data_IF_005202398561
#
_entry.id   IF_005202398561
#
_cell.length_a   1.000
_cell.length_b   1.000
_cell.length_c   1.000
_cell.angle_alpha   90.00
_cell.angle_beta   90.00
_cell.angle_gamma   90.00
#
_symmetry.space_group_name_H-M   'P 1'
#
loop_
_entity.id
_entity.type
_entity.pdbx_description
1 polymer ?
#
# COMPACT_ATOMS: atom_id res chain seq x y z
N UNK A 1 0.23 6.70 -19.29
CA UNK A 1 1.29 7.05 -18.68
C UNK A 1 1.94 8.53 -18.98
N UNK A 2 1.97 9.79 -18.37
CA UNK A 2 2.36 11.10 -18.63
C UNK A 2 3.86 11.27 -18.73
N UNK A 3 4.69 11.92 -19.56
CA UNK A 3 5.65 12.22 -19.75
C UNK A 3 6.22 13.04 -18.42
N UNK A 4 7.43 12.95 -17.23
CA UNK A 4 7.44 13.64 -16.30
C UNK A 4 7.86 14.92 -16.77
N UNK A 5 7.43 15.83 -16.17
CA UNK A 5 7.51 17.47 -15.82
C UNK A 5 8.39 18.04 -14.87
N UNK A 6 9.42 18.84 -15.25
CA UNK A 6 10.02 19.37 -14.19
C UNK A 6 9.06 20.49 -13.75
N UNK A 7 9.68 20.97 -12.34
CA UNK A 7 8.81 21.92 -11.45
C UNK A 7 9.93 22.08 -10.43
N UNK A 8 9.75 23.56 -10.21
CA UNK A 8 10.97 24.08 -9.30
C UNK A 8 10.62 24.69 -7.95
N UNK A 9 10.15 24.48 -6.84
CA UNK A 9 10.08 24.64 -5.31
C UNK A 9 11.28 25.67 -4.54
N UNK A 10 10.48 26.14 -3.73
CA UNK A 10 11.39 26.85 -2.47
C UNK A 10 11.47 26.36 -1.57
N UNK A 11 11.75 25.73 -0.45
CA UNK A 11 12.09 25.21 0.52
C UNK A 11 12.60 26.15 1.63
N UNK A 12 11.72 26.15 2.89
CA UNK A 12 12.29 26.72 4.27
C UNK A 12 13.63 25.63 4.30
N UNK A 13 14.91 26.44 5.24
CA UNK A 13 16.20 26.07 5.20
C UNK A 13 16.29 24.57 6.20
N UNK A 14 15.05 25.00 7.11
CA UNK A 14 15.04 23.52 8.14
C UNK A 14 13.94 22.78 7.27
N UNK A 15 13.19 22.42 6.49
CA UNK A 15 12.72 21.65 5.65
C UNK A 15 13.65 21.42 5.14
N UNK A 16 14.24 22.14 4.54
CA UNK A 16 15.12 20.73 3.84
C UNK A 16 16.54 20.65 3.97
N UNK A 17 16.84 20.45 5.41
CA UNK A 17 17.68 19.72 5.79
C UNK A 17 17.20 18.37 6.15
N UNK A 18 16.16 18.65 7.04
CA UNK A 18 15.00 17.13 7.06
C UNK A 18 14.97 16.50 6.11
N UNK A 19 14.75 16.96 5.20
CA UNK A 19 14.99 16.22 3.66
C UNK A 19 16.06 15.61 3.49
N UNK A 20 17.18 16.31 3.53
CA UNK A 20 18.81 15.94 2.84
C UNK A 20 18.73 14.89 4.31
N UNK A 21 18.57 15.55 5.35
CA UNK A 21 19.20 13.69 6.24
C UNK A 21 18.09 12.90 6.19
N UNK A 22 17.01 12.77 5.92
CA UNK A 22 15.83 11.59 5.28
C UNK A 22 16.03 11.19 4.39
N UNK A 23 17.17 11.72 3.43
CA UNK A 23 17.54 11.10 2.12
C UNK A 23 18.82 9.78 2.41
N UNK A 24 19.52 10.35 2.87
CA UNK A 24 20.67 10.14 3.90
C UNK A 24 20.31 8.11 4.84
N UNK A 25 19.20 8.96 4.89
CA UNK A 25 18.80 7.56 6.22
C UNK A 25 18.61 6.49 5.48
N UNK A 26 17.68 7.03 4.01
CA UNK A 26 16.40 6.06 3.64
C UNK A 26 17.38 5.32 2.09
N UNK A 27 18.47 5.72 1.90
CA UNK A 27 18.90 6.15 0.65
C UNK A 27 18.40 6.18 -0.62
N UNK A 28 17.23 6.62 -0.35
CA UNK A 28 16.59 7.65 -1.67
C UNK A 28 17.34 8.54 -2.26
N UNK A 29 17.08 8.79 -3.38
CA UNK A 29 17.40 10.22 -3.83
C UNK A 29 16.34 11.02 -3.22
N UNK A 30 16.92 12.29 -3.03
CA UNK A 30 15.53 14.00 -2.76
C UNK A 30 14.64 14.20 -3.74
N UNK A 31 14.96 13.98 -4.82
CA UNK A 31 14.29 14.10 -5.89
C UNK A 31 12.79 12.47 -5.72
N UNK A 32 13.50 11.35 -5.83
CA UNK A 32 12.66 10.78 -5.33
C UNK A 32 11.78 10.36 -4.38
N UNK A 33 12.42 11.38 -3.37
CA UNK A 33 11.58 11.07 -1.68
C UNK A 33 10.61 12.47 -1.81
N UNK A 34 11.19 13.50 -2.43
CA UNK A 34 10.07 15.03 -2.68
C UNK A 34 8.80 14.50 -3.36
N UNK A 35 8.95 13.28 -4.58
CA UNK A 35 7.78 12.73 -5.46
C UNK A 35 7.33 11.84 -4.55
N UNK A 36 7.76 11.11 -3.87
CA UNK A 36 6.93 10.23 -2.92
C UNK A 36 5.79 11.04 -2.06
N UNK A 37 6.38 12.01 -0.90
CA UNK A 37 6.07 12.95 0.23
C UNK A 37 5.09 13.39 -0.35
N UNK A 38 5.37 13.89 -1.71
CA UNK A 38 4.31 15.09 -2.58
C UNK A 38 2.77 14.35 -2.93
N UNK A 39 3.08 12.80 -3.31
CA UNK A 39 1.98 11.91 -4.44
C UNK A 39 1.34 11.21 -2.84
N UNK A 40 2.09 11.05 -1.57
CA UNK A 40 1.65 10.64 -0.45
C UNK A 40 0.84 11.35 0.23
N UNK A 41 0.83 12.94 0.38
CA UNK A 41 0.46 13.66 1.24
C UNK A 41 -0.71 13.64 0.54
N UNK A 42 -0.72 14.02 -1.06
CA UNK A 42 -1.88 14.29 -2.01
C UNK A 42 -3.24 13.08 -1.73
N UNK A 43 -2.73 11.97 -1.61
CA UNK A 43 -3.19 10.70 -1.46
C UNK A 43 -3.99 10.58 0.12
N UNK A 44 -3.01 11.53 0.71
CA UNK A 44 -3.88 11.18 2.26
C UNK A 44 -4.75 12.26 2.58
N UNK A 45 -4.96 13.50 1.85
CA UNK A 45 -5.69 14.55 1.76
C UNK A 45 -7.21 14.25 1.54
N UNK A 46 -6.93 13.25 0.49
CA UNK A 46 -8.28 12.44 -0.33
C UNK A 46 -8.93 11.79 0.26
N UNK A 47 -7.76 10.72 0.99
CA UNK A 47 -8.18 9.19 1.80
C UNK A 47 -7.11 9.14 3.16
N UNK A 48 -8.30 10.44 4.22
CA UNK A 48 -7.46 10.15 5.41
C UNK A 48 -7.28 9.13 6.39
N UNK A 49 -7.99 7.95 6.03
CA UNK A 49 -7.74 6.86 6.93
C UNK A 49 -6.86 5.94 6.73
N UNK A 50 -6.18 6.08 5.30
CA UNK A 50 -5.05 5.83 4.75
C UNK A 50 -3.55 5.75 5.01
N UNK A 51 -2.87 5.26 5.34
CA UNK A 51 -1.36 5.26 5.53
C UNK A 51 -0.53 4.73 4.77
N UNK A 52 0.84 4.79 4.63
CA UNK A 52 1.75 4.32 3.22
C UNK A 52 3.06 3.64 4.92
N UNK A 53 3.43 2.29 4.15
CA UNK A 53 4.03 1.71 5.16
C UNK A 53 5.20 0.97 3.97
N UNK A 54 6.53 0.61 4.54
CA UNK A 54 7.34 0.11 4.05
C UNK A 54 7.39 -0.83 4.23
N UNK A 55 7.31 -2.61 3.50
CA UNK A 55 8.13 -3.71 3.58
C UNK A 55 8.37 -4.17 2.87
N UNK A 56 8.79 -5.48 3.05
CA UNK A 56 10.05 -6.32 2.18
C UNK A 56 9.44 -6.19 0.58
N UNK A 57 8.52 -6.56 0.33
CA UNK A 57 7.90 -6.38 -1.19
C UNK A 57 7.53 -5.16 -1.90
N UNK A 58 7.57 -3.95 -0.78
CA UNK A 58 7.28 -2.65 -1.28
C UNK A 58 6.50 -1.91 -0.74
N UNK A 59 6.24 -0.78 -0.84
CA UNK A 59 5.82 0.64 -0.17
C UNK A 59 4.29 0.37 -0.43
N UNK A 60 3.76 -0.13 0.87
CA UNK A 60 1.89 -0.41 0.52
C UNK A 60 0.88 0.42 1.25
N UNK A 61 -0.22 0.78 0.51
CA UNK A 61 -1.32 1.91 1.63
C UNK A 61 -1.73 0.60 2.73
N UNK A 62 -1.83 1.24 3.72
CA UNK A 62 -2.46 0.24 4.70
C UNK A 62 -3.93 1.42 6.03
N UNK A 63 -4.39 0.47 5.86
CA UNK A 63 -5.94 1.43 6.78
C UNK A 63 -5.11 1.85 8.47
N UNK A 64 -4.71 2.99 8.57
CA UNK A 64 -4.42 3.35 9.69
C UNK A 64 -5.37 2.94 11.42
N UNK A 65 -3.98 2.25 11.51
CA UNK A 65 -4.45 1.87 13.13
C UNK A 65 -4.98 0.09 13.22
N UNK A 66 -4.84 -0.04 11.73
CA UNK A 66 -5.65 -1.72 11.75
C UNK A 66 -4.42 -2.67 11.37
N UNK A 67 -3.73 -2.71 10.98
CA UNK A 67 -2.29 -3.20 10.67
C UNK A 67 -2.99 -4.48 9.45
N UNK A 68 -3.83 -3.82 8.58
CA UNK A 68 -4.89 -4.51 7.64
C UNK A 68 -4.06 -3.55 6.35
N UNK A 69 -3.81 -4.34 5.22
CA UNK A 69 -3.50 -3.51 4.03
C UNK A 69 -4.94 -3.12 3.03
N UNK A 70 -4.39 -2.38 2.21
CA UNK A 70 -6.23 -1.95 1.59
C UNK A 70 -6.43 -2.92 0.87
N UNK A 71 -5.04 -3.79 0.10
CA UNK A 71 -5.62 -5.05 -0.61
C UNK A 71 -6.10 -6.40 -0.43
N UNK A 72 -5.78 -6.61 1.12
CA UNK A 72 -6.50 -7.41 1.81
C UNK A 72 -7.92 -6.98 2.20
N UNK A 73 -8.11 -6.42 2.45
CA UNK A 73 -9.67 -5.48 2.84
C UNK A 73 -10.55 -5.85 1.42
N UNK A 74 -9.90 -5.61 0.46
CA UNK A 74 -10.37 -5.57 -1.25
C UNK A 74 -11.11 -7.37 -1.20
N UNK A 75 -9.71 -8.10 -1.42
CA UNK A 75 -9.75 -9.75 -0.94
C UNK A 75 -11.03 -9.84 -0.11
N UNK A 76 -10.68 -9.46 1.11
CA UNK A 76 -11.60 -9.88 2.04
C UNK A 76 -13.27 -9.63 1.25
N UNK A 77 -13.69 -8.58 0.97
CA UNK A 77 -14.77 -8.01 0.54
C UNK A 77 -15.27 -9.34 -0.40
N UNK A 78 -14.25 -9.23 -1.61
CA UNK A 78 -14.65 -10.49 -3.04
C UNK A 78 -14.53 -11.22 -2.31
N UNK A 79 -14.21 -11.63 -1.26
CA UNK A 79 -14.65 -13.39 -0.90
C UNK A 79 -15.79 -13.70 -0.20
N UNK A 80 -15.95 -11.94 0.21
CA UNK A 80 -17.81 -12.38 0.96
C UNK A 80 -18.61 -11.55 0.53
N UNK A 81 -18.64 -11.74 -1.32
CA UNK A 81 -19.77 -11.65 -2.02
C UNK A 81 -20.32 -9.88 -2.51
N UNK A 82 -18.89 -8.73 -2.31
CA UNK A 82 -19.42 -7.58 -1.43
C UNK A 82 -20.34 -7.14 -0.60
N UNK A 83 -20.27 -8.04 0.26
CA UNK A 83 -20.75 -7.60 1.95
C UNK A 83 -20.20 -7.40 2.52
N UNK A 84 -19.94 -5.95 2.92
CA UNK A 84 -19.32 -4.79 3.83
C UNK A 84 -19.50 -5.37 5.11
N UNK A 85 -20.82 -5.28 5.54
CA UNK A 85 -20.90 -5.97 6.97
C UNK A 85 -20.65 -7.45 7.29
N UNK A 86 -20.55 -8.64 6.37
CA UNK A 86 -19.72 -9.85 6.41
C UNK A 86 -17.88 -9.57 6.34
N UNK A 87 -17.39 -8.90 5.57
CA UNK A 87 -16.55 -8.31 5.93
C UNK A 87 -16.06 -7.94 6.55
N UNK A 88 -16.50 -6.85 7.47
CA UNK A 88 -16.11 -6.15 8.31
C UNK A 88 -16.48 -7.10 9.91
N UNK A 89 -17.38 -8.01 9.83
CA UNK A 89 -17.39 -8.82 10.59
C UNK A 89 -16.03 -10.05 11.22
N UNK A 90 -15.44 -9.81 9.95
CA UNK A 90 -14.20 -10.96 9.39
C UNK A 90 -12.99 -10.45 9.93
N UNK A 91 -13.00 -9.15 9.20
CA UNK A 91 -11.73 -8.79 10.02
C UNK A 91 -11.69 -7.78 11.33
N UNK A 92 -12.92 -8.44 11.39
CA UNK A 92 -13.19 -7.39 13.07
C UNK A 92 -12.68 -5.84 12.94
N UNK A 93 -13.58 -5.14 12.29
CA UNK A 93 -13.26 -3.97 12.20
C UNK A 93 -14.53 -3.47 11.68
N UNK A 94 -14.85 -2.08 12.33
CA UNK A 94 -15.78 -1.19 11.63
C UNK A 94 -16.21 -1.16 10.24
N UNK A 95 -18.13 -0.94 9.95
CA UNK A 95 -17.83 -1.03 8.59
C UNK A 95 -17.41 0.62 7.79
N UNK A 96 -17.30 1.73 8.30
CA UNK A 96 -17.03 2.27 7.77
C UNK A 96 -15.45 2.39 7.00
N UNK A 97 -14.70 1.68 7.90
CA UNK A 97 -13.07 1.54 7.65
C UNK A 97 -12.88 0.85 6.36
N UNK A 98 -14.03 -0.61 5.97
CA UNK A 98 -14.05 -1.72 4.75
C UNK A 98 -14.56 0.09 3.77
N UNK A 99 -15.11 1.20 4.04
CA UNK A 99 -15.93 2.07 3.13
C UNK A 99 -14.79 2.80 2.81
N UNK A 100 -13.74 2.88 3.89
CA UNK A 100 -12.66 3.98 3.51
C UNK A 100 -11.76 3.64 2.48
N UNK A 101 -11.25 1.99 2.87
CA UNK A 101 -10.53 1.30 2.42
C UNK A 101 -11.06 1.35 0.70
N UNK A 102 -12.12 0.94 0.38
CA UNK A 102 -13.54 0.75 -0.81
C UNK A 102 -12.81 1.72 -1.65
N UNK A 103 -13.02 3.35 -0.86
CA UNK A 103 -12.71 4.59 -1.18
C UNK A 103 -11.24 4.69 -2.07
N UNK A 104 -10.10 3.93 -1.18
CA UNK A 104 -9.34 4.57 -2.03
C UNK A 104 -8.39 3.54 -3.29
N UNK A 105 -9.44 2.38 -3.41
CA UNK A 105 -9.20 1.22 -4.13
C UNK A 105 -9.80 2.13 -5.23
N UNK A 106 -11.12 2.62 -4.85
CA UNK A 106 -11.87 3.34 -6.66
C UNK A 106 -11.07 4.48 -6.93
N UNK A 107 -10.06 5.27 -6.40
CA UNK A 107 -9.10 6.11 -7.01
C UNK A 107 -7.95 4.93 -7.89
N UNK A 108 -7.66 4.07 -6.72
CA UNK A 108 -6.53 3.81 -7.28
C UNK A 108 -6.24 2.14 -7.55
N UNK A 109 -7.32 1.80 -8.00
CA UNK A 109 -7.48 0.47 -8.86
C UNK A 109 -6.17 -0.65 -9.48
N UNK A 110 -5.44 -0.19 -10.34
CA UNK A 110 -4.38 -0.65 -10.95
C UNK A 110 -3.48 -1.02 -10.27
N UNK A 111 -3.39 -0.16 -9.32
CA UNK A 111 -1.76 -0.18 -8.03
C UNK A 111 -2.49 -1.46 -6.76
N UNK A 112 -3.40 -1.05 -6.52
CA UNK A 112 -4.29 -2.48 -5.77
C UNK A 112 -4.51 -3.93 -6.25
N UNK A 113 -4.95 -3.90 -7.46
CA UNK A 113 -5.05 -5.06 -8.21
C UNK A 113 -3.29 -5.96 -8.41
N UNK A 114 -2.49 -5.03 -8.95
CA UNK A 114 -1.64 -5.16 -8.61
C UNK A 114 -0.89 -6.03 -7.65
N UNK A 115 -1.27 -5.50 -6.20
CA UNK A 115 -0.65 -5.98 -4.88
C UNK A 115 -1.65 -7.44 -4.98
N UNK A 116 -2.57 -7.76 -5.39
CA UNK A 116 -3.16 -8.66 -5.25
C UNK A 116 -3.24 -9.77 -5.87
N UNK A 117 -2.61 -9.64 -7.23
CA UNK A 117 -2.27 -10.81 -8.46
C UNK A 117 -0.50 -11.03 -8.05
N UNK A 118 0.21 -10.08 -6.90
CA UNK A 118 1.52 -10.12 -6.53
C UNK A 118 1.48 -11.09 -5.31
N UNK A 119 0.81 -11.26 -4.61
CA UNK A 119 0.04 -11.87 -3.60
C UNK A 119 -0.11 -13.30 -3.92
N UNK A 120 -0.87 -13.20 -4.82
CA UNK A 120 -1.64 -14.68 -5.45
C UNK A 120 -0.40 -15.90 -6.19
N UNK A 121 0.64 -14.62 -6.60
CA UNK A 121 1.72 -15.53 -7.25
C UNK A 121 2.80 -16.04 -6.15
N UNK A 122 3.18 -14.80 -4.98
CA UNK A 122 3.83 -15.50 -3.95
C UNK A 122 3.29 -16.86 -3.22
N UNK A 123 2.07 -16.81 -2.84
CA UNK A 123 1.13 -17.65 -2.17
C UNK A 123 1.12 -19.21 -3.26
N UNK A 124 1.27 -18.82 -4.35
CA UNK A 124 1.76 -20.28 -5.63
C UNK A 124 2.43 -20.53 -5.51
N UNK A 125 3.58 -19.86 -5.66
CA UNK A 125 5.49 -20.44 -5.61
C UNK A 125 5.68 -20.81 -4.21
N UNK A 126 5.32 -20.18 -3.03
CA UNK A 126 5.27 -20.91 -1.98
C UNK A 126 4.58 -22.25 -1.46
N UNK A 127 3.43 -22.33 -1.91
CA UNK A 127 2.99 -23.95 -1.94
C UNK A 127 3.45 -25.07 -3.15
N UNK A 128 4.33 -24.29 -4.38
CA UNK A 128 5.03 -25.32 -5.21
C UNK A 128 6.27 -25.39 -4.37
N UNK A 129 6.80 -24.60 -3.87
CA UNK A 129 8.29 -24.74 -2.74
C UNK A 129 7.69 -25.85 -1.88
N UNK A 130 6.57 -25.71 -0.86
CA UNK A 130 6.34 -26.92 0.15
C UNK A 130 6.30 -28.08 -0.53
N UNK A 131 5.08 -27.77 -1.79
CA UNK A 131 5.42 -29.53 -2.16
C UNK A 131 6.57 -30.31 -2.20
N UNK A 132 7.85 -29.37 -3.12
CA UNK A 132 9.00 -29.88 -3.08
C UNK A 132 9.76 -30.40 -2.16
N UNK A 133 9.59 -29.45 -1.46
CA UNK A 133 10.18 -30.00 0.20
C UNK A 133 9.37 -31.32 0.94
N UNK A 134 7.91 -31.67 0.54
CA UNK A 134 7.59 -32.72 1.12
C UNK A 134 7.92 -33.67 0.10
N UNK A 135 7.88 -33.73 -1.44
CA UNK A 135 8.54 -34.79 -2.02
C UNK A 135 10.20 -35.39 -1.48
N UNK A 136 10.73 -34.21 -1.22
CA UNK A 136 12.32 -34.79 -0.96
C UNK A 136 12.39 -35.56 -0.04
N UNK A 137 11.40 -35.51 1.16
CA UNK A 137 11.17 -35.85 2.58
C UNK A 137 10.58 -37.21 2.53
N UNK A 138 10.08 -37.42 1.45
CA UNK A 138 9.26 -38.69 1.06
C UNK A 138 9.95 -39.69 0.76
#
# INVERSE_FOLDING_TARGET
MGTRKHRSFRFDPDTLARLEQRARATGMTQTALVERYVDEGLRHDAHPEITFVDEPAGRRPRLAGSGLDVWEIVVTLQDNEGSVPEAAAYLDVPEWRILAAMRYYADFRYEIDAWIEANDRMAQEEEARMRRVADALA
#
